data_IF_353587066097
#
_entry.id   IF_353587066097
#
_cell.length_a   1.000
_cell.length_b   1.000
_cell.length_c   1.000
_cell.angle_alpha   90.00
_cell.angle_beta   90.00
_cell.angle_gamma   90.00
#
_symmetry.space_group_name_H-M   'P 1'
#
loop_
_entity.id
_entity.type
_entity.pdbx_description
1 polymer ?
#
# COMPACT_ATOMS: atom_id res chain seq x y z
N UNK A 1 -17.50 8.60 12.79
CA UNK A 1 -15.97 8.25 12.36
C UNK A 1 -15.97 9.47 11.47
N UNK A 2 -14.43 9.75 11.35
CA UNK A 2 -13.41 10.46 10.19
C UNK A 2 -13.52 9.95 9.22
N UNK A 3 -13.49 10.29 7.76
CA UNK A 3 -13.56 9.28 6.62
C UNK A 3 -11.75 9.01 6.67
N UNK A 4 -12.17 7.52 5.76
CA UNK A 4 -10.48 6.59 6.46
C UNK A 4 -10.59 6.82 4.24
N UNK A 5 -9.49 7.06 4.13
CA UNK A 5 -8.76 7.36 2.64
C UNK A 5 -7.65 6.10 2.66
N UNK A 6 -7.94 5.52 1.31
CA UNK A 6 -7.03 4.33 1.58
C UNK A 6 -7.26 4.12 -0.10
N UNK A 7 -6.02 3.22 -0.88
CA UNK A 7 -5.70 3.07 -2.29
C UNK A 7 -5.25 1.24 -2.73
N UNK A 8 -5.53 1.14 -3.52
CA UNK A 8 -5.13 -0.05 -3.90
C UNK A 8 -4.07 -0.68 -4.49
N UNK A 9 -3.26 -1.44 -3.97
CA UNK A 9 -1.76 -2.16 -4.26
C UNK A 9 -1.52 -3.17 -5.16
N UNK A 10 -0.62 -3.74 -5.92
CA UNK A 10 0.40 -2.81 -6.23
C UNK A 10 0.15 -1.64 -6.88
N UNK A 11 1.34 -0.89 -7.10
CA UNK A 11 1.26 0.53 -8.19
C UNK A 11 1.92 0.57 -9.17
N UNK A 12 0.73 0.57 -10.41
CA UNK A 12 0.77 -0.03 -11.57
C UNK A 12 1.84 0.40 -12.01
N UNK A 13 2.56 -0.42 -12.91
CA UNK A 13 3.90 0.22 -13.25
C UNK A 13 5.04 0.58 -12.80
N UNK A 14 5.11 0.38 -11.69
CA UNK A 14 6.55 0.43 -10.69
C UNK A 14 6.58 -1.09 -9.83
N UNK A 15 8.02 -1.46 -9.93
CA UNK A 15 8.13 -2.16 -9.26
C UNK A 15 8.51 -2.71 -7.93
N UNK A 16 7.82 -3.67 -7.11
CA UNK A 16 7.81 -3.88 -6.08
C UNK A 16 8.56 -3.12 -4.80
N UNK A 17 10.54 -3.18 -5.41
CA UNK A 17 11.32 -2.84 -4.22
C UNK A 17 11.07 -1.68 -4.66
N UNK A 18 10.47 -0.39 -5.34
CA UNK A 18 10.18 1.06 -5.43
C UNK A 18 9.46 1.25 -4.92
N UNK A 19 8.22 0.35 -4.11
CA UNK A 19 7.28 1.05 -3.52
C UNK A 19 7.04 1.55 -2.22
N UNK A 20 8.32 1.40 -1.58
CA UNK A 20 8.88 1.76 -0.08
C UNK A 20 8.44 3.22 0.21
N UNK A 21 9.14 4.13 -0.85
CA UNK A 21 9.00 5.88 -1.01
C UNK A 21 7.43 6.32 -0.96
N UNK A 22 6.72 5.34 -1.47
CA UNK A 22 5.72 5.60 -2.24
C UNK A 22 4.41 5.69 -0.85
N UNK A 23 5.31 4.48 -0.02
CA UNK A 23 3.90 4.11 1.28
C UNK A 23 4.09 5.08 2.60
N UNK A 24 5.65 5.47 2.23
CA UNK A 24 5.75 6.74 3.17
C UNK A 24 5.54 7.80 3.08
N UNK A 25 5.14 8.06 1.88
CA UNK A 25 4.25 9.39 1.02
C UNK A 25 2.91 9.18 1.11
N UNK A 26 2.00 7.93 1.27
CA UNK A 26 0.84 8.02 1.43
C UNK A 26 0.75 8.27 2.98
N UNK A 27 1.58 7.77 4.29
CA UNK A 27 1.51 8.13 5.56
C UNK A 27 1.60 9.78 5.57
N UNK A 28 2.21 10.07 4.80
CA UNK A 28 2.52 12.03 5.20
C UNK A 28 1.33 12.24 4.54
N UNK A 29 0.88 11.84 3.48
CA UNK A 29 -0.76 12.62 2.96
C UNK A 29 -1.98 11.94 4.25
N UNK A 30 -1.72 11.62 4.90
CA UNK A 30 -2.96 11.05 5.92
C UNK A 30 -3.36 9.83 5.41
N UNK A 31 -3.25 9.16 4.16
CA UNK A 31 -4.09 7.43 3.75
C UNK A 31 -3.81 6.88 5.29
N UNK A 32 -4.59 5.92 5.12
CA UNK A 32 -5.18 4.91 6.55
C UNK A 32 -4.88 3.59 5.73
N UNK A 33 -5.53 3.79 4.87
CA UNK A 33 -5.37 1.47 4.71
C UNK A 33 -5.04 1.48 3.09
N UNK A 34 -4.82 0.49 2.76
CA UNK A 34 -4.51 0.12 1.63
C UNK A 34 -4.69 -1.06 1.46
N UNK A 35 -5.14 -1.76 0.73
CA UNK A 35 -6.00 -2.81 -0.30
C UNK A 35 -5.34 -3.15 -1.38
N UNK A 36 -5.42 -4.94 -1.32
CA UNK A 36 -4.96 -5.57 -2.51
C UNK A 36 -6.19 -6.45 -3.55
N UNK A 37 -6.00 -6.53 -4.42
CA UNK A 37 -6.41 -7.79 -5.73
C UNK A 37 -5.77 -8.60 -6.11
N UNK A 38 -5.75 -9.79 -6.25
CA UNK A 38 -5.07 -10.93 -7.25
C UNK A 38 -5.06 -10.37 -8.47
N UNK A 39 -6.28 -9.52 -8.73
CA UNK A 39 -5.68 -9.39 -10.46
C UNK A 39 -4.99 -8.64 -10.61
N UNK A 40 -4.13 -7.89 -9.26
CA UNK A 40 -3.40 -6.56 -10.00
C UNK A 40 -1.68 -6.71 -10.15
N UNK A 41 -1.35 -8.07 -10.92
CA UNK A 41 -0.46 -9.02 -11.31
C UNK A 41 0.80 -9.00 -10.31
N UNK A 42 0.71 -8.86 -9.10
CA UNK A 42 1.44 -10.22 -7.94
C UNK A 42 0.40 -10.93 -7.57
N UNK A 43 1.14 -11.36 -6.52
CA UNK A 43 -0.03 -12.37 -5.28
C UNK A 43 -1.00 -12.11 -4.60
N UNK A 44 -1.26 -10.86 -4.55
CA UNK A 44 -2.20 -9.71 -3.76
C UNK A 44 -1.16 -9.85 -2.24
N UNK A 45 -0.59 -10.44 -1.62
CA UNK A 45 -0.08 -10.84 -0.48
C UNK A 45 0.93 -9.73 -0.42
N UNK A 46 2.27 -10.11 -1.33
CA UNK A 46 3.33 -9.50 -1.09
C UNK A 46 2.99 -8.29 -1.22
N UNK A 47 2.66 -7.21 -1.70
CA UNK A 47 2.37 -5.96 -1.88
C UNK A 47 1.80 -5.43 -0.43
N UNK A 48 1.21 -6.71 0.08
CA UNK A 48 0.91 -6.16 1.88
C UNK A 48 1.74 -6.38 2.54
N UNK A 49 2.59 -7.28 3.03
CA UNK A 49 3.08 -7.28 3.83
C UNK A 49 4.71 -6.66 3.49
N UNK A 50 4.95 -6.02 2.12
CA UNK A 50 5.74 -4.61 1.73
C UNK A 50 5.18 -3.79 3.07
N UNK A 51 3.70 -3.05 2.37
CA UNK A 51 3.18 -2.24 3.25
C UNK A 51 3.20 -2.62 4.49
N UNK A 52 3.13 -3.37 5.38
CA UNK A 52 3.10 -3.45 6.73
C UNK A 52 4.62 -3.12 7.09
N UNK A 53 5.18 -3.68 6.51
CA UNK A 53 6.73 -4.00 6.99
C UNK A 53 7.35 -2.14 7.01
N UNK A 54 7.13 -1.74 5.74
CA UNK A 54 7.63 -0.47 5.47
C UNK A 54 6.54 0.88 6.02
N UNK A 55 5.52 0.60 5.82
CA UNK A 55 4.71 1.89 6.86
C UNK A 55 3.43 1.12 7.72
N UNK A 56 3.84 0.76 8.63
CA UNK A 56 3.14 0.15 9.94
C UNK A 56 2.33 1.07 10.48
N UNK A 57 1.88 2.22 9.85
CA UNK A 57 0.73 2.86 10.48
C UNK A 57 -0.27 2.44 9.78
N UNK A 58 -0.12 2.20 8.22
CA UNK A 58 -1.14 1.83 7.41
C UNK A 58 -1.89 0.59 7.78
N UNK A 59 -3.23 0.47 7.66
CA UNK A 59 -4.11 -0.71 7.87
C UNK A 59 -3.74 -1.51 6.49
N UNK A 60 -3.48 -2.95 6.63
CA UNK A 60 -3.63 -3.94 5.47
C UNK A 60 -4.56 -4.68 5.27
#
# INVERSE_FOLDING_TARGET
>A
MPPRHGITVPFEGVPLHEHKSWFEELEQLGYTDVWSAEAGGTDAFTPLALAAAWAPSLRV
#
